data_IF_398358296255
#
_entry.id   IF_398358296255
#
_cell.length_a   1.000
_cell.length_b   1.000
_cell.length_c   1.000
_cell.angle_alpha   90.00
_cell.angle_beta   90.00
_cell.angle_gamma   90.00
#
_symmetry.space_group_name_H-M   'P 1'
#
loop_
_entity.id
_entity.type
_entity.pdbx_description
1 polymer ?
#
# COMPACT_ATOMS: atom_id res chain seq x y z
N UNK A 1 -36.21 -0.59 -57.31
CA UNK A 1 -36.13 -0.24 -55.84
C UNK A 1 -35.02 -1.12 -55.01
N UNK A 2 -33.85 -0.07 -54.34
CA UNK A 2 -33.36 -0.96 -53.83
C UNK A 2 -33.46 -1.19 -52.27
N UNK A 3 -33.32 -2.29 -51.77
CA UNK A 3 -33.64 -2.68 -50.14
C UNK A 3 -32.26 -2.60 -50.04
N UNK A 4 -31.71 -1.40 -48.77
CA UNK A 4 -30.45 -1.93 -48.46
C UNK A 4 -30.62 -2.23 -46.50
N UNK A 5 -30.25 -3.67 -46.83
CA UNK A 5 -30.36 -4.37 -45.37
C UNK A 5 -29.04 -3.52 -44.45
N UNK A 6 -29.57 -3.15 -43.16
CA UNK A 6 -28.47 -2.76 -42.61
C UNK A 6 -28.61 -3.62 -41.11
N UNK A 7 -27.58 -4.88 -41.64
CA UNK A 7 -27.15 -5.52 -40.19
C UNK A 7 -26.70 -4.44 -39.26
N UNK A 8 -27.38 -4.72 -38.15
CA UNK A 8 -26.20 -4.06 -36.50
C UNK A 8 -26.08 -5.30 -36.31
N UNK A 9 -24.99 -5.25 -36.34
CA UNK A 9 -24.11 -6.27 -35.81
C UNK A 9 -23.90 -6.01 -34.34
N UNK A 10 -24.87 -6.24 -32.76
CA UNK A 10 -24.83 -5.77 -31.67
C UNK A 10 -23.61 -7.04 -31.01
N UNK A 11 -22.03 -5.50 -30.94
CA UNK A 11 -20.83 -6.26 -30.44
C UNK A 11 -21.80 -6.56 -29.10
N UNK A 12 -21.81 -7.86 -28.83
CA UNK A 12 -21.81 -7.51 -26.80
C UNK A 12 -20.56 -7.71 -26.62
N UNK A 13 -20.52 -6.47 -26.23
CA UNK A 13 -18.84 -6.49 -25.27
C UNK A 13 -19.35 -7.20 -23.89
N UNK A 14 -18.92 -8.61 -23.49
CA UNK A 14 -18.90 -9.61 -22.51
C UNK A 14 -17.44 -8.83 -21.52
N UNK A 15 -18.42 -7.52 -20.80
CA UNK A 15 -17.30 -7.15 -19.99
C UNK A 15 -17.06 -8.73 -18.82
N UNK A 16 -16.33 -8.69 -18.79
CA UNK A 16 -16.20 -10.22 -17.73
C UNK A 16 -16.33 -9.26 -16.55
N UNK A 17 -16.44 -9.56 -15.46
CA UNK A 17 -16.45 -8.79 -14.17
C UNK A 17 -15.47 -8.81 -13.95
N UNK A 18 -14.44 -7.71 -14.18
CA UNK A 18 -12.58 -7.82 -13.24
C UNK A 18 -13.06 -8.52 -11.91
N UNK A 19 -12.34 -9.62 -11.56
CA UNK A 19 -12.61 -9.95 -10.59
C UNK A 19 -12.17 -8.89 -9.16
N UNK A 20 -13.14 -8.22 -8.91
CA UNK A 20 -12.37 -6.79 -7.36
C UNK A 20 -11.96 -8.69 -6.62
N UNK A 21 -11.00 -8.62 -6.69
CA UNK A 21 -9.98 -8.97 -5.26
C UNK A 21 -11.09 -8.17 -4.01
N UNK A 22 -11.86 -9.13 -3.14
CA UNK A 22 -12.11 -8.54 -1.92
C UNK A 22 -11.60 -7.87 -1.38
N UNK A 23 -11.07 -6.93 -1.31
CA UNK A 23 -10.11 -6.13 -0.40
C UNK A 23 -11.29 -6.10 1.09
N UNK A 24 -11.34 -6.58 1.55
CA UNK A 24 -11.65 -7.18 3.14
C UNK A 24 -11.41 -5.62 4.16
N UNK A 25 -11.56 -4.58 4.46
CA UNK A 25 -12.17 -3.46 4.82
C UNK A 25 -11.35 -3.81 6.02
N UNK A 26 -10.36 -3.03 6.99
CA UNK A 26 -9.91 -3.31 7.93
C UNK A 26 -11.02 -2.66 9.00
N UNK A 27 -11.93 -3.16 10.18
CA UNK A 27 -12.26 -2.20 10.71
C UNK A 27 -11.81 -1.51 12.56
N UNK A 28 -10.46 -1.78 12.83
CA UNK A 28 -9.49 -1.23 13.30
C UNK A 28 -8.36 -0.83 12.91
N UNK A 29 -7.73 0.02 14.13
CA UNK A 29 -6.36 0.43 14.02
C UNK A 29 -5.24 -0.65 14.06
N UNK A 30 -5.24 -1.84 15.09
CA UNK A 30 -4.29 -2.66 15.09
C UNK A 30 -4.48 -3.62 13.91
N UNK A 31 -5.91 -3.75 13.01
CA UNK A 31 -5.83 -4.49 12.11
C UNK A 31 -5.39 -4.07 10.84
N UNK A 32 -5.79 -2.58 10.93
CA UNK A 32 -4.96 -1.57 9.59
C UNK A 32 -2.98 -1.70 9.74
N UNK A 33 -3.42 -1.57 10.86
CA UNK A 33 -1.47 -1.06 11.33
C UNK A 33 -0.94 -3.02 10.79
N UNK A 34 -1.56 -4.03 11.04
CA UNK A 34 -0.96 -5.34 10.51
C UNK A 34 -0.87 -5.19 8.94
N UNK A 35 -1.73 -5.01 8.25
CA UNK A 35 -2.49 -5.10 6.91
C UNK A 35 -0.55 -4.08 6.19
N UNK A 36 -0.78 -2.93 6.82
CA UNK A 36 0.31 -2.11 6.35
C UNK A 36 1.58 -2.79 6.79
N UNK A 37 2.10 -3.09 7.45
CA UNK A 37 3.30 -3.84 8.13
C UNK A 37 3.07 -5.07 6.73
N UNK A 38 2.46 -5.95 6.94
CA UNK A 38 2.55 -7.20 6.06
C UNK A 38 2.79 -6.78 4.23
N UNK A 39 2.17 -5.56 3.70
CA UNK A 39 2.16 -5.02 2.55
C UNK A 39 3.96 -4.24 2.29
N UNK A 40 4.34 -4.05 3.76
CA UNK A 40 5.77 -3.36 3.19
C UNK A 40 6.56 -4.34 3.60
N UNK A 41 6.46 -5.72 4.51
CA UNK A 41 7.19 -6.56 4.36
C UNK A 41 7.42 -7.02 3.33
N UNK A 42 6.20 -7.37 2.75
CA UNK A 42 6.11 -8.00 1.39
C UNK A 42 6.78 -7.49 0.51
N UNK A 43 6.99 -5.90 -0.10
CA UNK A 43 7.40 -5.61 -0.67
C UNK A 43 8.95 -5.04 -0.39
N UNK A 44 9.34 -5.44 0.41
CA UNK A 44 11.16 -4.95 1.00
C UNK A 44 11.50 -6.61 0.71
N UNK A 45 11.90 -6.63 -0.45
CA UNK A 45 12.88 -7.19 -1.69
C UNK A 45 14.38 -6.51 -0.89
N UNK A 46 15.30 -6.92 -0.30
CA UNK A 46 16.46 -6.27 0.40
C UNK A 46 17.15 -7.63 0.85
N UNK A 47 18.54 -7.50 -0.30
CA UNK A 47 19.23 -8.72 0.58
C UNK A 47 19.93 -8.43 1.72
N UNK A 48 19.92 -9.84 2.21
CA UNK A 48 20.47 -9.93 4.06
C UNK A 48 22.10 -9.57 3.90
N UNK A 49 22.28 -9.79 2.76
CA UNK A 49 24.14 -10.30 2.97
C UNK A 49 24.90 -9.21 3.44
N UNK A 50 24.78 -8.12 3.99
CA UNK A 50 25.31 -6.98 4.53
C UNK A 50 24.82 -6.55 5.81
N UNK A 51 23.84 -7.02 6.53
CA UNK A 51 22.93 -6.69 8.02
C UNK A 51 23.93 -6.76 9.24
N UNK A 52 24.32 -5.58 9.80
CA UNK A 52 24.89 -5.83 10.66
C UNK A 52 23.79 -6.11 11.66
N UNK A 53 24.01 -7.06 12.90
CA UNK A 53 23.08 -7.58 13.74
C UNK A 53 21.72 -6.25 14.35
N UNK A 54 20.68 -6.40 13.44
CA UNK A 54 19.65 -5.09 14.76
C UNK A 54 19.59 -4.12 13.87
N UNK A 55 20.22 -3.72 12.64
CA UNK A 55 19.55 -2.53 12.03
C UNK A 55 18.12 -2.00 11.75
N UNK A 56 17.59 -0.56 12.50
CA UNK A 56 16.08 -0.38 13.06
C UNK A 56 16.11 0.92 12.46
N UNK A 57 15.25 1.39 11.49
CA UNK A 57 14.70 2.60 10.50
C UNK A 57 13.46 2.96 11.15
N UNK A 58 12.94 3.96 11.84
CA UNK A 58 12.09 4.69 11.77
C UNK A 58 11.30 6.12 10.75
N UNK A 59 10.52 5.74 10.26
CA UNK A 59 9.48 6.52 9.39
C UNK A 59 8.62 7.05 9.65
N UNK A 60 8.24 8.36 9.03
CA UNK A 60 6.70 8.67 9.71
C UNK A 60 6.25 8.59 8.09
N UNK A 61 5.20 8.22 7.66
CA UNK A 61 3.94 8.14 7.07
C UNK A 61 2.99 8.97 6.79
N UNK A 62 2.67 10.27 5.91
CA UNK A 62 1.48 11.21 6.04
C UNK A 62 0.48 10.20 5.03
N UNK A 63 -1.35 9.99 5.22
CA UNK A 63 -1.91 9.45 3.84
C UNK A 63 -2.54 11.37 3.78
N UNK A 64 -2.91 11.08 2.43
CA UNK A 64 -4.01 11.41 2.23
C UNK A 64 -5.47 11.29 2.52
N UNK A 65 -6.56 11.70 2.38
CA UNK A 65 -8.08 11.38 2.57
C UNK A 65 -8.42 10.19 1.63
N UNK A 66 -7.80 9.95 0.39
CA UNK A 66 -7.85 9.02 -0.10
C UNK A 66 -7.15 7.94 0.21
N UNK A 67 -6.10 7.57 1.36
CA UNK A 67 -5.35 7.05 1.74
C UNK A 67 -4.04 6.60 1.03
N UNK A 68 -4.02 7.01 -0.41
CA UNK A 68 -2.78 7.65 -0.67
C UNK A 68 -1.73 7.93 -0.14
N UNK A 69 -0.27 7.54 -0.05
CA UNK A 69 0.72 8.62 0.50
C UNK A 69 0.77 9.78 -0.01
N UNK A 70 0.74 11.20 0.93
CA UNK A 70 1.17 12.14 0.95
C UNK A 70 2.40 12.11 0.46
N UNK A 71 3.58 11.78 1.94
CA UNK A 71 4.62 12.26 2.38
C UNK A 71 5.50 10.90 3.18
N UNK A 72 6.12 10.76 2.83
CA UNK A 72 7.59 9.88 3.69
C UNK A 72 8.35 10.21 3.84
N UNK A 73 8.51 10.24 5.60
CA UNK A 73 10.10 10.88 6.26
C UNK A 73 10.67 9.79 6.96
N UNK A 74 12.04 9.67 6.64
CA UNK A 74 12.98 9.05 7.73
C UNK A 74 13.18 9.78 9.02
N UNK A 75 12.77 9.34 10.11
CA UNK A 75 12.75 10.11 11.33
C UNK A 75 14.32 9.52 11.80
N UNK A 76 14.13 8.17 11.57
CA UNK A 76 15.41 7.46 12.12
C UNK A 76 16.09 6.81 11.30
N UNK A 77 17.33 7.38 10.96
CA UNK A 77 18.41 6.03 9.77
C UNK A 77 18.64 5.49 10.58
N UNK A 78 18.81 4.12 9.78
CA UNK A 78 18.88 2.88 10.24
C UNK A 78 20.67 2.86 10.88
N UNK A 79 21.23 3.85 9.99
CA UNK A 79 22.58 3.79 9.76
C UNK A 79 23.53 2.57 8.21
N UNK A 80 22.21 1.99 7.52
CA UNK A 80 22.45 1.69 6.49
C UNK A 80 21.79 2.14 5.21
N UNK A 81 22.31 2.83 4.48
CA UNK A 81 21.73 3.59 3.25
C UNK A 81 20.89 2.78 2.47
N UNK A 82 21.53 1.80 2.13
CA UNK A 82 20.60 0.89 0.99
C UNK A 82 19.33 0.61 1.66
N UNK A 83 19.76 -0.03 2.75
CA UNK A 83 18.31 -0.57 3.72
C UNK A 83 17.22 0.50 4.01
N UNK A 84 17.27 1.79 4.31
CA UNK A 84 16.65 2.47 4.82
C UNK A 84 16.01 3.15 3.23
N UNK A 85 17.26 3.27 1.70
CA UNK A 85 16.58 3.09 0.63
C UNK A 85 14.94 2.26 0.37
N UNK A 86 15.83 0.96 0.89
CA UNK A 86 14.72 0.10 0.43
C UNK A 86 13.56 0.04 1.03
N UNK A 87 13.44 0.69 2.21
CA UNK A 87 12.20 0.54 3.00
C UNK A 87 11.47 1.45 2.82
N UNK A 88 11.58 3.20 1.88
CA UNK A 88 11.23 3.97 1.30
C UNK A 88 10.79 3.76 -0.27
N UNK A 89 11.41 2.58 -0.57
CA UNK A 89 10.95 1.97 -2.13
C UNK A 89 9.80 1.00 -1.51
N UNK A 90 9.50 -0.15 -0.55
CA UNK A 90 8.87 -0.71 -0.46
C UNK A 90 7.64 -0.32 -0.21
N UNK A 91 7.39 1.20 0.69
CA UNK A 91 6.45 1.68 1.45
C UNK A 91 5.74 2.44 -0.11
N UNK A 92 6.55 3.11 -0.93
CA UNK A 92 6.37 3.72 -1.94
C UNK A 92 5.04 2.18 -3.18
N UNK A 93 5.87 1.51 -3.25
CA UNK A 93 5.12 0.35 -3.57
C UNK A 93 3.77 0.03 -3.08
N UNK A 94 3.81 0.14 -2.14
CA UNK A 94 2.26 0.38 -1.25
C UNK A 94 1.67 0.86 -1.56
N UNK A 95 2.09 2.05 -1.67
CA UNK A 95 1.00 3.59 -2.60
C UNK A 95 -0.06 3.96 -2.28
N UNK A 96 -1.37 2.46 -1.99
CA UNK A 96 -2.75 2.85 -1.42
C UNK A 96 -2.88 1.74 -0.76
N UNK A 97 -3.67 1.83 0.43
CA UNK A 97 -4.25 1.29 1.41
C UNK A 97 -6.25 1.63 1.47
N UNK A 98 -6.34 1.03 0.40
CA UNK A 98 -7.85 0.69 0.32
C UNK A 98 -8.46 -0.03 1.79
N UNK A 99 -7.37 -0.80 1.88
CA UNK A 99 -8.55 -1.73 3.26
C UNK A 99 -8.88 -0.56 4.47
N UNK A 100 -8.43 0.31 4.25
CA UNK A 100 -9.09 1.37 5.27
C UNK A 100 -10.08 2.37 5.40
N UNK A 101 -10.79 2.08 4.29
CA UNK A 101 -11.75 2.33 4.31
C UNK A 101 -13.11 2.01 5.22
N UNK A 102 -12.73 1.35 5.92
CA UNK A 102 -13.63 0.45 7.30
C UNK A 102 -13.35 1.25 8.60
N UNK A 103 -12.30 2.57 8.76
CA UNK A 103 -12.12 3.00 9.50
C UNK A 103 -12.96 3.96 10.08
N UNK A 104 -13.12 4.05 11.19
CA UNK A 104 -14.01 5.47 11.74
C UNK A 104 -13.53 6.64 11.48
N UNK A 105 -14.13 7.75 11.25
CA UNK A 105 -13.21 9.13 11.05
C UNK A 105 -12.57 9.55 12.19
N UNK A 106 -12.41 9.45 13.36
CA UNK A 106 -11.75 9.66 14.34
C UNK A 106 -10.60 8.62 14.13
N UNK A 107 -10.27 7.30 14.13
CA UNK A 107 -9.27 6.23 13.54
C UNK A 107 -8.53 7.09 12.25
N UNK A 108 -9.23 7.29 11.22
CA UNK A 108 -8.24 7.41 9.91
C UNK A 108 -7.93 9.00 10.28
N UNK A 109 -8.27 9.99 11.22
CA UNK A 109 -7.67 11.05 11.32
C UNK A 109 -6.04 11.02 12.75
N UNK A 110 -6.12 9.90 13.41
CA UNK A 110 -5.15 8.88 14.05
C UNK A 110 -4.19 8.60 12.95
N UNK A 111 -4.37 7.85 11.46
CA UNK A 111 -3.83 7.07 10.80
C UNK A 111 -3.47 8.23 9.92
N UNK A 112 -3.52 9.81 9.69
CA UNK A 112 -3.49 10.09 8.59
C UNK A 112 -1.59 10.77 8.88
N UNK A 113 -1.20 10.53 10.21
CA UNK A 113 0.09 11.14 10.36
C UNK A 113 1.08 9.99 11.63
N UNK A 114 1.62 8.79 10.72
CA UNK A 114 2.01 7.47 11.58
C UNK A 114 3.52 7.29 11.36
N UNK A 115 4.38 7.12 12.93
CA UNK A 115 5.57 6.14 12.74
C UNK A 115 5.49 5.18 12.97
N UNK A 116 6.52 4.61 12.06
CA UNK A 116 6.33 2.84 12.06
C UNK A 116 7.88 3.07 11.98
N UNK A 117 8.20 1.84 12.87
CA UNK A 117 9.70 1.37 13.15
C UNK A 117 9.51 0.24 12.59
N UNK A 118 10.89 0.04 11.67
CA UNK A 118 11.19 -1.29 10.81
C UNK A 118 12.48 -1.66 10.96
N UNK A 119 12.45 -2.95 11.59
CA UNK A 119 13.83 -3.81 11.57
C UNK A 119 14.06 -4.34 10.79
N UNK A 120 15.14 -4.82 10.38
CA UNK A 120 15.92 -5.87 9.66
C UNK A 120 15.13 -7.35 10.13
N UNK A 121 15.03 -8.47 9.26
CA UNK A 121 14.40 -9.82 9.50
C UNK A 121 15.73 -10.21 10.44
N UNK A 122 15.46 -11.21 11.71
CA UNK A 122 16.56 -11.98 11.97
C UNK A 122 16.62 -13.08 11.39
#
# INVERSE_FOLDING_TARGET
MKLKLYVFAIMIILLSPVSANNIEPCVSLAECGSVYHDKISRALEFAEENLEEKIVCEVNIKLKKDFSIEAIRIIKASGNEAFDIAIVAAINEAAVFPEFIGLSQSDREKISDVNFRISAPD
#
